data_IF_533104494357
#
_entry.id   IF_533104494357
#
_cell.length_a   1.000
_cell.length_b   1.000
_cell.length_c   1.000
_cell.angle_alpha   90.00
_cell.angle_beta   90.00
_cell.angle_gamma   90.00
#
_symmetry.space_group_name_H-M   'P 1'
#
loop_
_entity.id
_entity.type
_entity.pdbx_description
1 polymer ?
#
# COMPACT_ATOMS: atom_id res chain seq x y z
N UNK A 1 10.24 -11.95 15.08
CA UNK A 1 11.22 -10.74 14.54
C UNK A 1 10.72 -11.30 12.88
N UNK A 2 9.92 -10.03 12.03
CA UNK A 2 9.58 -10.82 10.53
C UNK A 2 10.65 -9.66 10.44
N UNK A 3 11.25 -9.82 9.35
CA UNK A 3 12.35 -9.14 8.43
C UNK A 3 11.23 -9.11 7.08
N UNK A 4 11.50 -7.99 6.82
CA UNK A 4 11.30 -7.33 5.23
C UNK A 4 11.83 -6.46 4.50
N UNK A 5 12.54 -7.06 3.27
CA UNK A 5 13.25 -6.60 2.49
C UNK A 5 13.06 -6.46 1.09
N UNK A 6 13.05 -5.32 0.34
CA UNK A 6 12.96 -4.62 -0.98
C UNK A 6 11.30 -4.48 -1.15
N UNK A 7 10.74 -5.06 -0.83
CA UNK A 7 9.16 -5.13 -1.90
C UNK A 7 8.30 -6.56 -1.28
N UNK A 8 7.26 -5.89 -1.13
CA UNK A 8 6.03 -6.81 -1.01
C UNK A 8 6.26 -7.37 -1.96
N UNK A 9 5.73 -9.07 -1.81
CA UNK A 9 5.63 -9.77 -3.11
C UNK A 9 4.19 -9.54 -3.57
N UNK A 10 3.23 -9.02 -3.60
CA UNK A 10 2.30 -8.95 -4.06
C UNK A 10 2.06 -8.06 -5.50
N UNK A 11 3.44 -7.05 -4.88
CA UNK A 11 3.73 -6.32 -6.27
C UNK A 11 3.88 -6.74 -7.68
N UNK A 12 4.67 -8.54 -7.69
CA UNK A 12 4.85 -9.04 -8.33
C UNK A 12 3.86 -9.87 -8.98
N UNK A 13 3.03 -10.11 -8.82
CA UNK A 13 1.18 -10.43 -8.83
C UNK A 13 0.60 -9.25 -9.05
N UNK A 14 0.70 -9.87 -10.68
CA UNK A 14 -0.08 -8.80 -11.95
C UNK A 14 -1.71 -8.59 -11.00
N UNK A 15 -2.19 -9.89 -10.97
CA UNK A 15 -3.63 -10.01 -10.59
C UNK A 15 -3.92 -9.02 -9.38
N UNK A 16 -3.08 -9.64 -8.40
CA UNK A 16 -3.54 -9.00 -7.23
C UNK A 16 -3.02 -7.46 -7.12
N UNK A 17 -2.04 -7.04 -8.08
CA UNK A 17 -2.14 -5.64 -8.16
C UNK A 17 -3.26 -4.74 -8.89
N UNK A 18 -3.38 -4.95 -9.45
CA UNK A 18 -4.42 -5.15 -10.75
C UNK A 18 -6.00 -4.95 -9.60
N UNK A 19 -6.19 -6.21 -8.87
CA UNK A 19 -7.37 -6.52 -8.09
C UNK A 19 -7.27 -5.17 -7.18
N UNK A 20 -6.29 -4.72 -7.07
CA UNK A 20 -5.75 -3.82 -5.63
C UNK A 20 -5.93 -2.60 -6.38
N UNK A 21 -6.35 -1.90 -7.56
CA UNK A 21 -6.70 -0.92 -8.10
C UNK A 21 -7.37 -1.09 -9.04
N UNK A 22 -8.36 -1.84 -8.94
CA UNK A 22 -9.63 -2.29 -10.03
C UNK A 22 -10.96 -1.40 -10.51
N UNK A 23 -10.84 -0.23 -8.68
CA UNK A 23 -11.49 0.79 -9.02
C UNK A 23 -11.01 2.34 -8.94
N UNK A 24 -9.40 2.69 -9.32
CA UNK A 24 -9.00 3.54 -8.87
C UNK A 24 -8.89 3.80 -11.14
N UNK A 25 -9.60 5.10 -12.02
CA UNK A 25 -9.49 5.57 -13.03
C UNK A 25 -9.08 6.73 -13.42
N UNK A 26 -8.27 6.74 -14.13
CA UNK A 26 -6.76 7.49 -14.09
C UNK A 26 -7.27 8.13 -16.00
N UNK A 27 -7.15 9.25 -16.28
CA UNK A 27 -7.21 9.99 -17.52
C UNK A 27 -6.28 10.81 -17.26
N UNK A 28 -5.30 10.56 -18.96
CA UNK A 28 -4.27 11.63 -18.91
C UNK A 28 -3.77 13.15 -18.56
N UNK A 29 -5.92 13.54 -18.86
CA UNK A 29 -5.74 15.15 -19.29
C UNK A 29 -6.56 15.82 -17.98
N UNK A 30 -6.89 14.61 -17.39
CA UNK A 30 -7.44 15.03 -15.57
C UNK A 30 -6.76 15.29 -14.30
N UNK A 31 -5.92 16.31 -14.44
CA UNK A 31 -5.06 15.85 -12.93
C UNK A 31 -5.89 15.77 -11.50
N UNK A 32 -6.54 17.14 -11.73
CA UNK A 32 -7.28 16.75 -10.35
C UNK A 32 -8.41 16.00 -10.34
N UNK A 33 -9.06 15.55 -11.12
CA UNK A 33 -9.74 14.61 -10.65
C UNK A 33 -9.31 13.11 -10.68
N UNK A 34 -8.09 13.02 -11.29
CA UNK A 34 -7.13 11.93 -10.81
C UNK A 34 -7.01 11.85 -9.33
N UNK A 35 -6.47 12.89 -8.89
CA UNK A 35 -6.04 13.19 -7.19
C UNK A 35 -7.32 12.95 -6.41
N UNK A 36 -8.58 13.10 -6.85
CA UNK A 36 -9.86 13.43 -5.97
C UNK A 36 -10.11 11.61 -6.34
N UNK A 37 -10.03 10.72 -7.08
CA UNK A 37 -10.54 9.47 -7.62
C UNK A 37 -9.54 8.05 -6.23
N UNK A 38 -8.06 8.86 -6.19
CA UNK A 38 -6.73 7.88 -5.99
C UNK A 38 -7.46 8.94 -4.04
N UNK A 39 -8.10 9.46 -3.90
CA UNK A 39 -8.27 10.09 -2.18
C UNK A 39 -9.05 9.45 -2.15
N UNK A 40 -10.20 9.31 -2.79
CA UNK A 40 -12.00 8.32 -2.32
C UNK A 40 -11.44 6.87 -2.32
N UNK A 41 -10.65 6.98 -3.68
CA UNK A 41 -9.98 4.94 -3.30
C UNK A 41 -9.47 4.80 -1.75
N UNK A 42 -8.47 5.63 -1.28
CA UNK A 42 -7.96 5.35 -0.08
C UNK A 42 -8.78 5.13 1.01
N UNK A 43 -9.56 6.50 1.25
CA UNK A 43 -10.50 6.77 2.30
C UNK A 43 -11.26 5.35 2.12
N UNK A 44 -11.97 5.09 1.17
CA UNK A 44 -13.06 3.79 1.37
C UNK A 44 -11.96 2.47 1.50
N UNK A 45 -10.71 2.55 1.20
CA UNK A 45 -9.87 1.06 1.29
C UNK A 45 -9.44 1.17 3.13
N UNK A 46 -9.16 2.55 3.85
CA UNK A 46 -9.29 2.57 5.25
C UNK A 46 -10.38 2.32 5.58
N UNK A 47 -11.00 2.88 5.60
CA UNK A 47 -13.11 2.61 5.86
C UNK A 47 -13.08 1.05 6.19
N UNK A 48 -12.91 0.34 5.00
CA UNK A 48 -13.23 -0.83 4.76
C UNK A 48 -12.34 -2.04 5.50
N UNK A 49 -11.20 -1.10 6.20
CA UNK A 49 -10.50 -1.89 7.63
C UNK A 49 -10.97 -1.79 8.48
N UNK A 50 -11.74 -1.11 8.76
CA UNK A 50 -12.55 -0.32 10.29
C UNK A 50 -12.88 -1.91 10.70
N UNK A 51 -13.06 -2.31 12.04
CA UNK A 51 -13.35 -3.97 12.76
C UNK A 51 -13.33 -4.86 11.88
N UNK A 52 -12.28 -4.99 10.83
CA UNK A 52 -11.56 -6.31 10.49
C UNK A 52 -10.38 -6.32 11.17
N UNK A 53 -9.67 -7.88 11.20
CA UNK A 53 -8.45 -8.60 11.52
C UNK A 53 -7.67 -7.72 11.48
N UNK A 54 -6.62 -6.82 11.91
CA UNK A 54 -5.61 -6.39 11.51
C UNK A 54 -4.54 -6.98 11.07
N UNK A 55 -4.50 -7.40 9.09
CA UNK A 55 -3.38 -8.20 8.30
C UNK A 55 -2.43 -7.24 8.92
N UNK A 56 -0.98 -8.46 9.46
CA UNK A 56 0.22 -8.03 10.12
C UNK A 56 1.04 -8.64 8.55
N UNK A 57 0.53 -8.79 7.75
CA UNK A 57 1.52 -8.62 6.58
C UNK A 57 1.65 -7.61 5.52
N UNK A 58 0.27 -7.01 5.59
CA UNK A 58 0.21 -5.29 4.94
C UNK A 58 1.21 -4.30 4.98
N UNK A 59 2.21 -4.11 4.06
CA UNK A 59 2.93 -3.21 3.95
C UNK A 59 2.69 -1.59 4.27
N UNK A 60 2.73 -0.97 5.05
CA UNK A 60 2.38 0.46 5.59
C UNK A 60 3.56 1.70 4.87
N UNK A 61 4.69 1.17 4.19
CA UNK A 61 5.63 2.04 3.39
C UNK A 61 5.29 1.43 1.78
N UNK A 62 5.47 2.13 0.96
CA UNK A 62 6.00 2.30 -0.49
C UNK A 62 6.88 1.61 -0.92
N UNK A 63 7.78 0.64 -1.90
CA UNK A 63 8.87 -0.01 -1.80
C UNK A 63 10.02 1.54 -2.64
N UNK A 64 9.56 2.73 -3.20
CA UNK A 64 10.15 3.34 -3.36
C UNK A 64 10.70 4.39 -2.41
N UNK A 65 10.53 4.16 -1.28
CA UNK A 65 10.64 4.96 -0.18
C UNK A 65 11.88 5.15 -0.08
N UNK A 66 13.38 5.95 0.10
CA UNK A 66 14.42 5.71 0.35
C UNK A 66 14.47 6.28 2.37
N UNK A 67 14.03 5.30 3.17
CA UNK A 67 14.50 5.56 4.30
C UNK A 67 13.85 4.00 5.24
N UNK A 68 14.33 3.75 6.53
CA UNK A 68 14.02 2.37 7.18
C UNK A 68 13.29 3.31 8.20
N UNK A 69 12.07 2.36 8.53
CA UNK A 69 10.87 2.45 9.68
C UNK A 69 10.63 1.41 10.74
N UNK A 70 10.89 1.39 12.11
CA UNK A 70 10.43 0.69 13.21
C UNK A 70 8.67 0.71 13.28
N UNK A 71 7.84 -0.02 13.36
CA UNK A 71 6.68 -0.30 13.54
C UNK A 71 6.70 -1.05 14.69
N UNK A 72 6.44 -0.60 15.99
CA UNK A 72 6.41 -0.88 17.28
C UNK A 72 4.95 -1.70 17.43
N UNK A 73 4.10 -1.44 17.20
CA UNK A 73 2.50 -2.16 17.16
C UNK A 73 3.29 -3.64 16.42
N UNK A 74 3.68 -3.96 15.23
CA UNK A 74 4.06 -4.87 14.85
C UNK A 74 5.63 -5.43 15.14
N UNK A 75 6.16 -5.20 16.52
CA UNK A 75 7.58 -5.55 16.34
C UNK A 75 7.86 -5.68 15.10
N UNK A 76 8.10 -4.71 13.77
CA UNK A 76 8.51 -5.02 12.45
C UNK A 76 9.35 -3.67 12.14
N UNK A 77 10.55 -4.64 11.45
CA UNK A 77 11.59 -3.31 10.78
C UNK A 77 11.55 -3.80 9.64
N UNK A 78 11.60 -2.08 8.49
CA UNK A 78 11.02 -2.69 6.90
C UNK A 78 12.60 -1.77 6.87
N UNK A 79 13.42 -2.76 5.99
CA UNK A 79 14.93 -1.73 5.38
C UNK A 79 14.16 -1.89 3.98
N UNK A 80 14.08 -0.94 3.32
CA UNK A 80 14.64 -0.47 1.52
C UNK A 80 15.91 -0.99 0.99
N UNK A 81 16.57 -2.07 0.72
CA UNK A 81 17.41 -1.98 0.20
C UNK A 81 17.41 -1.15 -1.53
N UNK A 82 18.44 -0.71 -1.78
CA UNK A 82 18.94 -0.32 -3.27
C UNK A 82 19.55 -1.92 -3.68
#
# INVERSE_FOLDING_TARGET
>A
MMLRIGYPDFILDTKELDKRYQNVTIHPERYFENILNILEHLTRTEQAHLGTVVNKTQWNTAPAVVNAYYSRNKNQISKFPF
#
